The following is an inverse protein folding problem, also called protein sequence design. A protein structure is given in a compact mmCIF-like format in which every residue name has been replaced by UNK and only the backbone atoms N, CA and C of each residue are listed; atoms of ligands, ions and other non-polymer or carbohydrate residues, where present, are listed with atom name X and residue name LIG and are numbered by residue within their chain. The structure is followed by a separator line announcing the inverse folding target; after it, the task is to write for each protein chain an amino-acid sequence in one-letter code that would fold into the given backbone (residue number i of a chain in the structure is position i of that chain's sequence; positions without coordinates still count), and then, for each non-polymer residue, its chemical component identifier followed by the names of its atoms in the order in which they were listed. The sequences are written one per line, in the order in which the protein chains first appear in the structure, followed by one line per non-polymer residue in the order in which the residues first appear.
data_IF_448175802257
#
_entry.id   IF_448175802257
#
_cell.length_a   1.000
_cell.length_b   1.000
_cell.length_c   1.000
_cell.angle_alpha   90.00
_cell.angle_beta   90.00
_cell.angle_gamma   90.00
#
_symmetry.space_group_name_H-M   'P 1'
#
loop_
_entity.id
_entity.type
_entity.pdbx_description
1 polymer ?
#
# COMPACT_ATOMS: atom_id res chain seq x y z
N UNK A 1 28.37 52.14 -2.53
CA UNK A 1 26.74 53.01 -2.64
C UNK A 1 26.04 52.67 -4.12
N UNK A 2 25.32 52.68 -3.87
CA UNK A 2 24.13 52.49 -5.31
C UNK A 2 22.83 53.53 -5.06
N UNK A 3 22.59 54.11 -5.52
CA UNK A 3 21.14 54.77 -5.37
C UNK A 3 20.44 53.83 -5.81
N UNK A 4 19.94 54.08 -4.94
CA UNK A 4 18.05 52.83 -5.14
C UNK A 4 16.62 53.71 -4.92
N UNK A 5 15.90 53.72 -5.08
CA UNK A 5 14.35 54.49 -5.61
C UNK A 5 13.17 53.50 -3.94
N UNK A 6 12.83 53.94 -3.55
CA UNK A 6 11.66 53.90 -2.67
C UNK A 6 10.53 53.66 -2.88
N UNK A 7 9.95 52.58 -3.19
CA UNK A 7 8.65 52.16 -3.69
C UNK A 7 7.59 52.74 -3.14
N UNK A 8 7.72 53.30 -1.75
CA UNK A 8 6.10 53.39 -1.55
C UNK A 8 6.55 55.17 -1.55
N UNK A 9 7.63 56.03 -1.29
CA UNK A 9 7.52 57.46 -1.74
C UNK A 9 8.24 57.64 -3.06
N UNK A 10 8.51 57.07 -3.78
CA UNK A 10 9.22 57.14 -4.80
C UNK A 10 10.43 58.22 -4.82
N UNK A 11 11.10 58.17 -3.94
CA UNK A 11 12.56 59.50 -3.67
C UNK A 11 13.48 58.14 -3.68
N UNK A 12 14.48 59.05 -4.04
CA UNK A 12 16.20 58.14 -4.31
C UNK A 12 16.29 58.07 -3.00
N UNK A 13 17.34 57.26 -2.36
CA UNK A 13 17.97 57.09 -1.22
C UNK A 13 19.54 56.41 -1.93
N UNK A 14 20.75 56.27 -0.85
CA UNK A 14 21.94 55.77 -1.41
C UNK A 14 22.02 55.08 0.01
N UNK A 15 22.31 53.45 -0.63
CA UNK A 15 22.65 52.62 0.22
C UNK A 15 24.16 51.85 -0.49
N UNK A 16 24.42 51.28 0.82
CA UNK A 16 25.82 50.48 1.17
C UNK A 16 25.53 49.27 0.97
N UNK A 17 25.65 48.79 -0.42
CA UNK A 17 25.08 46.86 -0.54
C UNK A 17 25.88 46.29 -0.27
N UNK A 18 25.89 45.44 0.34
CA UNK A 18 26.80 43.99 0.76
C UNK A 18 27.07 43.17 -0.45
N UNK A 19 27.95 43.03 -1.46
CA UNK A 19 28.51 42.43 -2.76
C UNK A 19 29.69 41.54 -2.77
N UNK A 20 30.27 40.79 -2.96
CA UNK A 20 31.44 40.19 -2.87
C UNK A 20 31.68 38.41 -4.05
N UNK A 21 32.64 38.30 -3.97
CA UNK A 21 32.85 37.21 -4.86
C UNK A 21 31.91 35.86 -3.74
N UNK A 22 31.06 35.04 -4.35
CA UNK A 22 30.42 33.74 -3.53
C UNK A 22 31.09 32.86 -4.32
N UNK A 23 31.69 31.55 -3.80
CA UNK A 23 31.78 30.39 -4.27
C UNK A 23 30.32 29.62 -4.30
N UNK A 24 30.08 29.54 -6.21
CA UNK A 24 29.02 28.14 -6.44
C UNK A 24 28.92 26.71 -7.05
N UNK A 25 28.31 26.31 -7.37
CA UNK A 25 29.25 24.99 -7.95
C UNK A 25 27.41 23.74 -8.32
N UNK A 26 27.61 24.30 -9.73
CA UNK A 26 26.51 23.53 -10.43
C UNK A 26 26.34 21.53 -9.81
N UNK A 27 25.01 21.24 -9.18
CA UNK A 27 25.29 20.32 -8.57
C UNK A 27 24.59 18.75 -9.84
N UNK A 28 24.91 17.57 -9.27
CA UNK A 28 24.67 16.88 -10.35
C UNK A 28 23.18 16.14 -10.48
N UNK A 29 22.05 16.92 -10.06
CA UNK A 29 20.82 16.04 -9.42
C UNK A 29 20.20 16.03 -10.85
N UNK A 30 20.49 15.07 -11.85
CA UNK A 30 19.61 15.05 -13.16
C UNK A 30 18.39 14.16 -13.31
N UNK A 31 17.64 14.65 -14.33
CA UNK A 31 16.18 13.60 -13.65
C UNK A 31 16.65 12.17 -14.03
N UNK A 32 17.19 11.88 -15.10
CA UNK A 32 17.66 10.34 -15.21
C UNK A 32 17.74 9.72 -13.44
N UNK A 33 18.47 10.09 -12.67
CA UNK A 33 18.56 9.96 -11.43
C UNK A 33 17.40 9.80 -10.24
N UNK A 34 16.30 10.47 -10.97
CA UNK A 34 15.16 10.99 -9.84
C UNK A 34 13.73 9.95 -10.26
N UNK A 35 13.81 9.42 -11.76
CA UNK A 35 12.65 8.93 -11.86
C UNK A 35 12.09 7.30 -11.51
N UNK A 36 11.22 7.17 -11.00
CA UNK A 36 11.14 5.79 -10.90
C UNK A 36 9.79 5.06 -11.78
N UNK A 37 9.79 4.06 -12.03
CA UNK A 37 8.85 3.08 -12.71
C UNK A 37 8.36 1.54 -12.12
N UNK A 38 6.98 1.28 -11.93
CA UNK A 38 7.57 -0.15 -12.00
C UNK A 38 5.76 -0.76 -12.23
N UNK A 39 5.87 -1.67 -13.26
CA UNK A 39 5.07 -2.20 -13.59
C UNK A 39 4.68 -3.87 -12.45
N UNK A 40 5.87 -4.64 -12.50
CA UNK A 40 5.68 -6.14 -11.94
C UNK A 40 7.39 -5.92 -11.37
N UNK A 41 7.45 -6.87 -10.38
CA UNK A 41 8.92 -6.44 -9.38
C UNK A 41 8.49 -7.25 -8.53
N UNK A 42 9.72 -7.47 -7.65
CA UNK A 42 9.63 -7.97 -6.21
C UNK A 42 8.76 -7.71 -5.09
N UNK A 43 8.06 -8.57 -4.59
CA UNK A 43 7.25 -8.45 -3.31
C UNK A 43 7.62 -8.99 -2.03
N UNK A 44 7.65 -8.07 -1.10
CA UNK A 44 7.78 -8.30 0.14
C UNK A 44 7.21 -9.89 0.60
N UNK A 45 7.79 -10.84 1.19
CA UNK A 45 7.64 -12.72 1.48
C UNK A 45 6.66 -12.66 2.42
N UNK A 46 6.61 -11.33 3.28
CA UNK A 46 5.55 -11.46 4.30
C UNK A 46 4.15 -10.57 4.45
N UNK A 47 4.34 -9.68 3.93
CA UNK A 47 3.58 -8.97 3.62
C UNK A 47 2.86 -8.66 1.76
N UNK A 48 3.41 -9.69 1.06
CA UNK A 48 3.06 -9.21 -0.48
C UNK A 48 3.19 -8.16 -1.28
N UNK A 49 3.31 -7.42 -0.42
CA UNK A 49 3.01 -5.48 -1.39
C UNK A 49 4.46 -5.38 -1.67
N UNK A 50 4.64 -4.51 -2.93
CA UNK A 50 5.87 -4.28 -3.50
C UNK A 50 6.90 -3.87 -2.49
N UNK A 51 7.81 -3.96 -2.76
CA UNK A 51 9.19 -3.92 -1.77
C UNK A 51 9.41 -2.04 -2.04
N UNK A 52 10.38 -1.26 -1.53
CA UNK A 52 10.47 -0.32 -1.53
C UNK A 52 11.59 -0.09 -2.05
N UNK A 53 12.27 1.27 -2.65
CA UNK A 53 13.78 1.35 -3.45
C UNK A 53 13.53 0.99 -4.44
N UNK A 54 13.73 2.18 -5.34
CA UNK A 54 13.66 2.41 -6.86
C UNK A 54 15.36 1.85 -7.68
N UNK A 55 16.23 1.56 -6.81
CA UNK A 55 17.35 0.57 -7.56
C UNK A 55 16.57 -1.21 -7.56
N UNK A 56 16.17 -1.31 -6.81
CA UNK A 56 15.30 -3.08 -6.38
C UNK A 56 14.42 -3.13 -7.30
N UNK A 57 13.85 -2.29 -8.09
CA UNK A 57 12.37 -2.40 -9.08
C UNK A 57 11.37 -2.49 -8.22
N UNK A 58 11.43 -1.09 -6.69
CA UNK A 58 10.59 -1.45 -5.90
C UNK A 58 9.61 -0.59 -6.49
N UNK A 59 8.02 -0.48 -5.42
CA UNK A 59 6.93 0.21 -5.88
C UNK A 59 7.04 2.08 -5.49
N UNK A 60 5.97 2.56 -5.89
CA UNK A 60 5.92 3.85 -5.24
C UNK A 60 4.75 3.79 -4.18
N UNK A 61 5.19 4.28 -3.11
CA UNK A 61 4.48 4.89 -2.18
C UNK A 61 3.04 5.84 -2.30
N UNK A 62 2.30 5.04 -2.10
CA UNK A 62 0.33 5.44 -1.90
C UNK A 62 0.26 5.54 -0.35
N UNK A 63 0.45 7.28 -0.27
CA UNK A 63 -0.05 7.42 1.04
C UNK A 63 -0.96 8.15 1.45
N UNK A 64 -0.99 8.49 2.73
CA UNK A 64 -2.73 9.22 3.44
C UNK A 64 -3.45 10.03 2.93
N UNK A 65 -2.01 10.97 2.21
CA UNK A 65 -2.33 12.52 1.57
C UNK A 65 -2.91 11.80 -0.01
N UNK A 66 -2.28 11.27 -0.73
CA UNK A 66 -2.87 10.27 -1.87
C UNK A 66 -3.79 10.33 -1.87
N UNK A 67 -4.46 8.96 -0.64
CA UNK A 67 -5.59 8.59 -0.02
C UNK A 67 -6.91 9.77 -0.28
N UNK A 68 -6.44 10.88 0.66
CA UNK A 68 -7.16 12.08 0.90
C UNK A 68 -8.03 12.74 -0.05
N UNK A 69 -6.76 12.83 -1.44
CA UNK A 69 -6.97 13.94 -2.36
C UNK A 69 -7.77 12.95 -3.21
N UNK A 70 -7.65 11.07 -3.38
CA UNK A 70 -8.77 10.60 -4.29
C UNK A 70 -9.87 10.19 -3.39
N UNK A 71 -10.52 10.85 -2.29
CA UNK A 71 -11.09 10.80 -1.28
C UNK A 71 -12.17 11.90 -1.69
N UNK A 72 -11.55 13.35 -2.08
CA UNK A 72 -12.36 14.06 -2.39
C UNK A 72 -12.75 14.28 -3.47
N UNK A 73 -12.54 13.44 -4.24
CA UNK A 73 -12.75 13.62 -5.99
C UNK A 73 -13.80 12.67 -6.18
N UNK A 74 -14.26 11.68 -5.01
CA UNK A 74 -14.90 10.49 -5.17
C UNK A 74 -14.58 9.36 -6.25
N UNK A 75 -13.78 9.30 -6.22
CA UNK A 75 -12.81 8.39 -7.43
C UNK A 75 -12.62 6.83 -6.43
N UNK A 76 -13.70 6.03 -6.40
CA UNK A 76 -14.00 5.10 -5.35
C UNK A 76 -12.86 4.13 -6.19
N UNK A 77 -13.67 3.79 -7.23
CA UNK A 77 -12.99 2.46 -8.27
C UNK A 77 -11.37 2.84 -8.14
N UNK A 78 -10.68 3.82 -8.31
CA UNK A 78 -9.81 4.14 -8.47
C UNK A 78 -8.72 3.72 -7.10
N UNK A 79 -9.51 4.39 -5.39
CA UNK A 79 -8.63 3.94 -4.60
C UNK A 79 -8.87 2.49 -4.29
N UNK A 80 -9.61 1.72 -4.67
CA UNK A 80 -9.92 -0.04 -4.76
C UNK A 80 -8.83 -0.44 -5.67
N UNK A 81 -8.48 0.32 -6.75
CA UNK A 81 -7.46 -0.35 -7.81
C UNK A 81 -6.35 -0.22 -7.22
N UNK A 82 -5.93 1.04 -6.53
CA UNK A 82 -4.19 1.18 -5.94
C UNK A 82 -4.02 0.67 -4.35
N UNK A 83 -5.33 0.54 -3.82
CA UNK A 83 -5.11 0.21 -2.43
C UNK A 83 -4.83 -1.48 -2.40
N UNK A 84 -5.89 -1.93 -3.18
CA UNK A 84 -6.10 -3.50 -3.22
C UNK A 84 -5.68 -4.21 -4.79
N UNK A 85 -6.25 -3.90 -5.82
CA UNK A 85 -6.15 -4.86 -6.96
C UNK A 85 -4.49 -4.92 -7.25
N UNK A 86 -3.81 -3.54 -7.46
CA UNK A 86 -2.31 -2.96 -8.04
C UNK A 86 -1.50 -3.54 -6.62
N UNK A 87 -1.96 -4.01 -5.28
CA UNK A 87 -0.87 -3.96 -4.32
C UNK A 87 -1.52 -5.33 -3.56
N UNK A 88 -1.31 -5.89 -2.77
CA UNK A 88 -1.61 -6.98 -2.26
C UNK A 88 -3.43 -8.27 -1.92
N UNK A 89 -3.67 -7.81 -3.13
CA UNK A 89 -5.13 -8.84 -3.77
C UNK A 89 -5.10 -9.81 -3.38
N UNK A 90 -5.59 -10.73 -2.42
CA UNK A 90 -5.58 -12.43 -2.36
C UNK A 90 -6.64 -12.78 -2.65
N UNK A 91 -7.32 -14.40 -2.63
CA UNK A 91 -8.20 -14.38 -2.76
C UNK A 91 -8.10 -15.80 -1.47
N UNK A 92 -9.00 -15.75 -0.51
CA UNK A 92 -8.87 -16.11 0.94
C UNK A 92 -10.02 -17.14 0.97
N UNK A 93 -10.14 -18.16 1.73
CA UNK A 93 -11.52 -19.28 2.30
C UNK A 93 -11.64 -18.72 3.62
N UNK A 94 -13.12 -18.29 3.11
CA UNK A 94 -13.44 -17.97 4.55
C UNK A 94 -15.03 -18.92 5.02
N UNK A 95 -15.14 -19.17 6.61
CA UNK A 95 -16.19 -20.05 6.65
C UNK A 95 -17.57 -18.94 6.85
N UNK A 96 -18.72 -18.96 5.84
CA UNK A 96 -19.40 -18.06 6.46
C UNK A 96 -20.25 -18.53 7.49
N UNK A 97 -20.70 -19.74 8.27
CA UNK A 97 -21.16 -20.15 9.56
C UNK A 97 -20.39 -19.44 10.86
N UNK A 98 -19.05 -19.79 10.93
CA UNK A 98 -17.74 -19.02 12.29
C UNK A 98 -17.28 -17.84 11.80
N UNK A 99 -17.38 -17.54 10.52
CA UNK A 99 -16.21 -16.12 9.87
C UNK A 99 -14.85 -16.72 10.42
N UNK A 100 -14.28 -17.36 10.56
CA UNK A 100 -13.12 -17.42 10.45
C UNK A 100 -12.32 -17.86 9.00
N UNK A 101 -11.10 -17.22 9.01
CA UNK A 101 -10.31 -17.42 8.32
C UNK A 101 -9.42 -18.47 7.74
N UNK A 102 -8.88 -18.92 9.26
CA UNK A 102 -7.45 -19.51 9.87
C UNK A 102 -8.40 -21.04 10.14
N UNK A 103 -9.75 -21.26 9.92
CA UNK A 103 -9.92 -22.84 10.23
C UNK A 103 -9.98 -23.40 9.50
N UNK A 104 -9.63 -23.04 8.24
CA UNK A 104 -10.14 -23.58 7.03
C UNK A 104 -8.59 -24.94 6.83
N UNK A 105 -9.03 -26.50 6.54
CA UNK A 105 -8.11 -27.07 6.43
C UNK A 105 -8.25 -27.65 4.80
N UNK A 106 -7.29 -27.87 4.02
CA UNK A 106 -7.46 -28.58 2.58
C UNK A 106 -7.32 -30.01 2.67
N UNK A 107 -8.10 -30.35 2.78
CA UNK A 107 -7.88 -32.24 2.81
C UNK A 107 -7.04 -32.47 1.76
N UNK A 108 -5.68 -33.18 1.92
CA UNK A 108 -4.64 -33.74 0.89
C UNK A 108 -5.77 -34.66 0.72
N UNK A 109 -5.48 -34.97 -0.71
CA UNK A 109 -6.74 -36.16 -1.36
C UNK A 109 -5.13 -37.56 -1.01
N UNK A 110 -5.40 -38.71 -0.36
CA UNK A 110 -4.71 -39.56 -0.66
C UNK A 110 -4.91 -40.76 -1.95
N UNK A 111 -3.94 -40.56 -2.50
CA UNK A 111 -4.33 -41.40 -3.59
C UNK A 111 -5.62 -41.87 -4.34
N UNK A 112 -5.96 -41.43 -5.07
CA UNK A 112 -7.15 -41.65 -6.24
C UNK A 112 -8.67 -40.79 -5.73
N UNK A 113 -8.87 -39.66 -4.93
CA UNK A 113 -10.00 -39.20 -4.94
C UNK A 113 -9.80 -37.53 -5.46
N UNK A 114 -10.62 -37.37 -6.57
CA UNK A 114 -10.54 -36.56 -7.25
C UNK A 114 -10.93 -35.11 -7.08
N UNK A 115 -11.68 -34.95 -5.40
CA UNK A 115 -11.75 -34.16 -4.52
C UNK A 115 -11.35 -33.60 -3.47
N UNK A 116 -10.51 -32.49 -3.43
CA UNK A 116 -10.25 -31.78 -2.22
C UNK A 116 -11.14 -30.65 -1.59
N UNK A 117 -11.98 -31.31 -0.97
CA UNK A 117 -13.02 -30.50 0.21
C UNK A 117 -12.20 -30.29 1.20
N UNK A 118 -12.44 -28.50 1.32
CA UNK A 118 -11.92 -27.66 2.34
C UNK A 118 -12.54 -28.16 3.63
N UNK A 119 -12.26 -28.40 4.49
CA UNK A 119 -13.15 -28.57 5.97
C UNK A 119 -12.41 -27.34 6.54
N UNK A 120 -13.78 -26.40 7.32
CA UNK A 120 -13.76 -25.70 9.07
C UNK A 120 -13.20 -26.67 9.99
N UNK A 121 -12.11 -26.60 10.29
CA UNK A 121 -12.16 -27.02 11.60
C UNK A 121 -13.31 -26.88 12.94
N UNK A 122 -13.47 -25.68 13.18
CA UNK A 122 -14.65 -25.10 13.99
C UNK A 122 -16.14 -25.66 13.69
N UNK A 123 -16.16 -25.52 12.56
CA UNK A 123 -17.60 -26.28 12.19
C UNK A 123 -17.59 -27.81 11.78
N UNK A 124 -16.72 -27.93 11.47
CA UNK A 124 -16.55 -29.11 11.05
C UNK A 124 -17.34 -29.53 9.46
N UNK A 125 -17.73 -28.31 9.15
CA UNK A 125 -18.59 -28.41 7.13
C UNK A 125 -17.49 -27.93 6.47
N UNK A 126 -17.95 -28.99 5.32
CA UNK A 126 -17.69 -28.19 4.18
C UNK A 126 -18.03 -27.44 2.87
N UNK A 127 -19.70 -27.80 3.37
CA UNK A 127 -20.44 -26.53 2.43
C UNK A 127 -20.06 -25.18 2.65
N UNK A 128 -19.79 -24.80 3.72
CA UNK A 128 -20.18 -23.44 4.14
C UNK A 128 -18.48 -22.43 3.61
N UNK A 129 -17.79 -23.02 3.04
CA UNK A 129 -16.31 -22.55 2.68
C UNK A 129 -16.52 -21.14 1.31
N UNK A 130 -16.44 -19.93 1.70
CA UNK A 130 -16.34 -19.10 0.32
C UNK A 130 -15.24 -18.68 0.28
N UNK A 131 -14.76 -17.84 -0.78
CA UNK A 131 -13.87 -17.08 -1.35
C UNK A 131 -13.76 -15.67 -1.56
N UNK A 132 -13.41 -15.31 -0.69
CA UNK A 132 -13.57 -13.79 -0.64
C UNK A 132 -11.68 -13.15 -1.21
N UNK A 133 -12.30 -11.90 -1.60
CA UNK A 133 -11.12 -11.46 -2.06
C UNK A 133 -10.92 -10.04 -1.04
N UNK A 134 -9.09 -10.40 -0.67
CA UNK A 134 -9.07 -9.22 0.02
C UNK A 134 -7.89 -9.08 0.64
N UNK A 135 -6.92 -8.30 0.86
CA UNK A 135 -5.60 -7.63 1.35
C UNK A 135 -4.88 -8.70 1.99
N UNK A 136 -3.58 -9.25 1.65
CA UNK A 136 -2.91 -10.06 2.00
C UNK A 136 -2.40 -9.85 3.58
N UNK A 137 -1.92 -8.90 3.64
CA UNK A 137 -1.48 -7.76 5.05
C UNK A 137 -2.81 -8.58 6.26
N UNK A 138 -3.95 -7.93 5.82
CA UNK A 138 -5.43 -8.09 6.61
C UNK A 138 -5.26 -9.88 6.76
N UNK A 139 -4.79 -11.18 6.13
CA UNK A 139 -4.87 -12.02 6.92
C UNK A 139 -3.81 -12.45 7.72
N UNK A 140 -2.36 -11.80 7.49
CA UNK A 140 -1.02 -11.39 8.52
C UNK A 140 -1.65 -10.92 10.25
N UNK A 141 -2.11 -9.70 9.67
CA UNK A 141 -3.18 -9.27 10.85
C UNK A 141 -4.40 -10.26 11.50
N UNK A 142 -4.40 -10.97 10.96
CA UNK A 142 -5.68 -12.13 11.81
C UNK A 142 -4.58 -12.94 12.28
N UNK A 143 -3.39 -13.29 11.91
CA UNK A 143 -3.16 -14.53 12.33
C UNK A 143 -1.85 -14.01 13.56
N UNK A 144 -1.24 -12.72 13.25
CA UNK A 144 -1.18 -11.97 14.74
C UNK A 144 -2.16 -11.26 15.74
N UNK A 145 -3.16 -11.30 15.45
CA UNK A 145 -4.34 -11.14 16.56
C UNK A 145 -4.40 -12.28 17.49
N UNK A 146 -4.16 -13.65 16.65
CA UNK A 146 -5.18 -14.57 16.76
C UNK A 146 -4.14 -15.20 17.27
N UNK A 147 -2.82 -14.62 17.93
CA UNK A 147 -1.76 -15.39 18.42
C UNK A 147 -1.66 -14.69 20.28
N UNK A 148 -2.83 -13.17 19.98
CA UNK A 148 -2.94 -12.69 21.39
C UNK A 148 -4.18 -12.70 22.16
N UNK A 149 -4.55 -13.81 21.38
CA UNK A 149 -5.94 -14.30 21.61
C UNK A 149 -7.21 -13.92 21.66
N UNK A 150 -6.93 -13.23 20.54
CA UNK A 150 -8.18 -11.72 19.99
C UNK A 150 -8.40 -12.68 18.32
N UNK A 151 -9.73 -13.18 18.59
CA UNK A 151 -10.38 -13.65 17.46
C UNK A 151 -10.61 -12.54 16.98
N UNK A 152 -10.60 -12.37 15.05
CA UNK A 152 -11.31 -11.66 14.27
C UNK A 152 -12.62 -12.70 13.43
N UNK A 153 -14.43 -12.14 13.49
CA UNK A 153 -14.46 -13.15 12.59
C UNK A 153 -15.40 -12.08 11.86
N UNK A 154 -15.21 -13.11 10.53
CA UNK A 154 -15.81 -11.89 9.02
C UNK A 154 -17.66 -12.44 9.06
N UNK A 155 -17.95 -11.56 9.20
CA UNK A 155 -19.41 -11.74 8.81
C UNK A 155 -20.09 -11.18 7.45
N UNK A 156 -20.38 -12.18 6.47
CA UNK A 156 -20.27 -12.45 5.25
C UNK A 156 -22.17 -12.30 4.89
N UNK A 157 -22.48 -10.87 4.89
CA UNK A 157 -23.93 -10.42 4.78
C UNK A 157 -23.84 -10.43 3.49
N UNK A 158 -24.94 -10.98 2.96
CA UNK A 158 -25.57 -11.30 1.15
C UNK A 158 -26.12 -9.62 0.84
#
# INVERSE_FOLDING_TARGET
TETMINGFTGCTFEVDIFIGLVYYQRLRHMVSDKFQVRSEGPNNPLTKQPIKGRKMGGGIRFGEMERDSLLSHGVANLIQDRLLASSDKHSFKICSSCGSMISHLQKVALRNEECSNDICITCRSTSNIVNVHVPYVYKYLISELAAMNIRLCADLND
#
